data_IF_546702045623
#
_entry.id   IF_546702045623
#
_cell.length_a   1.000
_cell.length_b   1.000
_cell.length_c   1.000
_cell.angle_alpha   90.00
_cell.angle_beta   90.00
_cell.angle_gamma   90.00
#
_symmetry.space_group_name_H-M   'P 1'
#
loop_
_entity.id
_entity.type
_entity.pdbx_description
1 polymer ?
#
# COMPACT_ATOMS: atom_id res chain seq x y z
N UNK A 1 12.05 26.22 -0.28
CA UNK A 1 11.00 25.38 0.01
C UNK A 1 9.76 25.38 -0.46
N UNK A 2 9.26 24.37 -1.12
CA UNK A 2 7.74 24.15 -1.51
C UNK A 2 6.68 24.77 -0.75
N UNK A 3 6.11 25.27 -1.09
CA UNK A 3 4.71 25.65 -0.15
C UNK A 3 3.33 24.98 -0.62
N UNK A 4 2.44 24.62 0.15
CA UNK A 4 0.90 24.86 -0.21
C UNK A 4 0.64 25.38 -1.69
N UNK A 5 0.44 26.49 -1.76
CA UNK A 5 0.44 26.87 -3.33
C UNK A 5 1.56 26.80 -4.23
N UNK A 6 2.42 26.21 -4.15
CA UNK A 6 2.93 25.45 -5.19
C UNK A 6 2.53 24.20 -5.84
N UNK A 7 1.99 23.69 -5.33
CA UNK A 7 0.80 22.33 -5.31
C UNK A 7 -0.51 22.16 -5.97
N UNK A 8 -0.84 23.73 -5.62
CA UNK A 8 -2.39 24.48 -6.32
C UNK A 8 -2.11 24.37 -7.35
N UNK A 9 -1.64 24.65 -8.84
CA UNK A 9 -1.89 24.95 -10.14
C UNK A 9 -2.58 23.38 -10.76
N UNK A 10 -2.91 23.12 -11.08
CA UNK A 10 -3.47 21.78 -12.18
C UNK A 10 -2.17 21.62 -13.09
N UNK A 11 -1.53 20.99 -13.27
CA UNK A 11 -0.55 20.07 -14.46
C UNK A 11 -1.86 19.39 -15.39
N UNK A 12 -0.97 18.97 -16.55
CA UNK A 12 -1.79 18.90 -17.91
C UNK A 12 -2.66 17.91 -17.66
N UNK A 13 -2.59 16.61 -16.85
CA UNK A 13 -3.59 15.66 -16.59
C UNK A 13 -4.70 15.94 -15.95
N UNK A 14 -4.13 16.97 -14.92
CA UNK A 14 -5.26 17.29 -14.20
C UNK A 14 -6.24 18.32 -15.34
N UNK A 15 -5.88 19.21 -16.19
CA UNK A 15 -6.63 19.57 -16.95
C UNK A 15 -7.50 19.16 -17.80
N UNK A 16 -6.65 18.38 -18.22
CA UNK A 16 -7.32 16.90 -19.41
C UNK A 16 -8.23 16.33 -18.67
N UNK A 17 -8.05 15.90 -17.13
CA UNK A 17 -9.58 14.94 -16.88
C UNK A 17 -10.51 15.87 -16.10
N UNK A 18 -10.34 17.14 -15.98
CA UNK A 18 -11.38 18.35 -15.54
C UNK A 18 -12.29 18.45 -16.97
N UNK A 19 -11.71 18.21 -18.25
CA UNK A 19 -12.57 18.56 -19.63
C UNK A 19 -13.30 17.40 -19.83
N UNK A 20 -12.25 15.89 -19.30
CA UNK A 20 -13.17 14.74 -19.71
C UNK A 20 -14.36 15.09 -18.98
N UNK A 21 -14.25 15.26 -17.69
CA UNK A 21 -15.31 15.50 -16.42
C UNK A 21 -16.50 16.11 -16.90
N UNK A 22 -15.81 17.80 -17.87
CA UNK A 22 -17.18 18.01 -18.28
C UNK A 22 -18.05 18.04 -19.74
N UNK A 23 -16.96 17.09 -20.35
CA UNK A 23 -17.72 16.34 -21.50
C UNK A 23 -18.22 15.24 -21.05
N UNK A 24 -18.26 14.59 -20.15
CA UNK A 24 -18.68 13.38 -19.29
C UNK A 24 -19.31 13.49 -18.13
N UNK A 25 -20.44 14.20 -17.74
CA UNK A 25 -20.61 14.96 -16.31
C UNK A 25 -21.25 13.60 -15.61
N UNK A 26 -21.59 12.29 -16.19
CA UNK A 26 -21.97 10.86 -15.80
C UNK A 26 -20.60 10.36 -14.90
N UNK A 27 -19.58 10.45 -15.34
CA UNK A 27 -18.31 9.83 -14.36
C UNK A 27 -18.09 11.06 -12.94
N UNK A 28 -18.51 11.98 -13.03
CA UNK A 28 -18.57 13.09 -12.05
C UNK A 28 -18.89 11.72 -10.49
N UNK A 29 -20.00 11.70 -10.80
CA UNK A 29 -20.37 10.88 -9.54
C UNK A 29 -20.62 9.30 -9.42
N UNK A 30 -20.24 8.63 -10.99
CA UNK A 30 -20.58 7.44 -10.73
C UNK A 30 -19.46 6.11 -10.69
N UNK A 31 -19.22 5.89 -9.53
CA UNK A 31 -18.40 4.66 -9.19
C UNK A 31 -18.07 3.56 -10.15
N UNK A 32 -16.85 3.42 -10.50
CA UNK A 32 -16.70 2.38 -11.47
C UNK A 32 -16.16 1.41 -10.63
N UNK A 33 -16.91 0.47 -10.17
CA UNK A 33 -15.64 -0.86 -9.65
C UNK A 33 -15.33 -2.20 -10.70
N UNK A 34 -14.26 -2.16 -11.03
CA UNK A 34 -13.81 -3.35 -11.70
C UNK A 34 -13.95 -4.62 -11.33
N UNK A 35 -14.67 -4.91 -10.17
CA UNK A 35 -14.70 -6.11 -9.19
C UNK A 35 -16.20 -6.54 -9.85
N UNK A 36 -17.00 -5.26 -9.23
CA UNK A 36 -18.81 -5.29 -9.91
C UNK A 36 -19.19 -5.23 -10.97
N UNK A 37 -18.09 -4.54 -12.15
CA UNK A 37 -18.60 -4.87 -13.50
C UNK A 37 -16.86 -4.34 -14.08
N UNK A 38 -16.66 -5.54 -14.98
CA UNK A 38 -15.01 -5.17 -15.21
C UNK A 38 -15.19 -4.62 -17.19
N UNK A 39 -16.42 -4.53 -17.47
CA UNK A 39 -16.76 -4.27 -18.53
C UNK A 39 -16.60 -2.89 -18.97
N UNK A 40 -17.77 -2.08 -17.75
CA UNK A 40 -18.03 -0.90 -17.83
C UNK A 40 -16.21 0.24 -17.45
N UNK A 41 -15.50 -0.86 -16.19
CA UNK A 41 -14.03 -0.07 -16.34
C UNK A 41 -13.31 -0.21 -17.20
N UNK A 42 -13.01 -1.49 -17.91
CA UNK A 42 -12.78 -1.12 -19.49
C UNK A 42 -12.89 -0.51 -20.49
N UNK A 43 -14.37 -0.11 -20.20
CA UNK A 43 -14.90 0.97 -21.45
C UNK A 43 -14.73 2.35 -20.90
N UNK A 44 -14.89 2.49 -19.99
CA UNK A 44 -13.84 3.88 -19.29
C UNK A 44 -12.58 3.85 -19.12
N UNK A 45 -11.85 3.09 -19.42
CA UNK A 45 -10.47 2.63 -19.61
C UNK A 45 -10.32 3.52 -21.26
N UNK A 46 -10.98 2.69 -21.86
CA UNK A 46 -10.75 3.49 -23.70
C UNK A 46 -11.54 4.37 -23.87
N UNK A 47 -12.06 5.14 -22.81
CA UNK A 47 -13.08 6.07 -23.34
C UNK A 47 -12.04 7.57 -22.98
N UNK A 48 -11.27 7.27 -21.85
CA UNK A 48 -10.67 8.01 -20.96
C UNK A 48 -9.04 7.99 -22.33
N UNK A 49 -8.29 7.24 -22.81
CA UNK A 49 -7.29 7.08 -23.55
C UNK A 49 -7.87 7.38 -24.95
N UNK A 50 -8.85 7.40 -25.40
CA UNK A 50 -9.26 7.42 -26.54
C UNK A 50 -9.36 9.33 -26.69
N UNK A 51 -9.86 9.71 -25.35
CA UNK A 51 -10.24 11.38 -25.46
C UNK A 51 -8.57 12.18 -25.06
N UNK A 52 -7.87 10.95 -24.55
CA UNK A 52 -6.41 12.05 -23.82
C UNK A 52 -5.42 11.83 -25.25
N UNK A 53 -5.49 11.16 -25.95
CA UNK A 53 -4.89 11.33 -27.41
C UNK A 53 -5.39 11.86 -28.46
N UNK A 54 -6.31 12.65 -28.16
CA UNK A 54 -7.15 14.12 -29.05
C UNK A 54 -6.42 15.21 -28.48
N UNK A 55 -6.40 15.03 -27.60
CA UNK A 55 -5.70 16.40 -26.19
C UNK A 55 -4.03 16.39 -26.12
N UNK A 56 -3.82 15.31 -25.61
CA UNK A 56 -2.09 15.06 -25.87
C UNK A 56 -1.99 14.19 -26.17
N UNK A 57 -1.11 14.34 -27.79
CA UNK A 57 -0.98 13.09 -28.83
C UNK A 57 -0.06 12.72 -28.56
N UNK A 58 1.21 13.30 -28.02
CA UNK A 58 2.71 12.79 -27.66
C UNK A 58 2.52 12.19 -26.75
N UNK A 59 2.02 12.31 -25.54
CA UNK A 59 2.19 11.99 -24.07
C UNK A 59 1.75 10.42 -23.91
N UNK A 60 2.31 9.59 -23.37
CA UNK A 60 1.66 8.37 -22.68
C UNK A 60 0.64 8.33 -22.05
N UNK A 61 -0.46 7.78 -22.47
CA UNK A 61 -1.67 7.88 -21.37
C UNK A 61 -1.20 7.52 -19.79
N UNK A 62 -1.62 7.83 -18.78
CA UNK A 62 -0.87 7.53 -17.78
C UNK A 62 -2.14 6.44 -16.73
N UNK A 63 -2.91 5.75 -17.43
CA UNK A 63 -3.45 4.22 -16.73
C UNK A 63 -2.96 3.49 -17.73
N UNK A 64 -2.21 3.36 -18.61
CA UNK A 64 -1.63 2.44 -19.61
C UNK A 64 -1.37 1.22 -18.87
N UNK A 65 -1.79 0.08 -18.83
CA UNK A 65 -1.43 -1.33 -18.20
C UNK A 65 -2.33 -1.31 -16.97
N UNK A 66 -3.40 -0.07 -16.16
CA UNK A 66 -4.21 -0.41 -15.05
C UNK A 66 -5.05 -1.80 -15.44
N UNK A 67 -5.25 -2.36 -14.33
CA UNK A 67 -6.46 -3.26 -14.35
C UNK A 67 -7.48 -3.42 -13.28
N UNK A 68 -7.41 -2.48 -12.32
CA UNK A 68 -7.86 -2.17 -11.23
C UNK A 68 -7.21 -2.52 -10.02
N UNK A 69 -6.52 -3.26 -10.27
CA UNK A 69 -5.49 -3.85 -8.97
C UNK A 69 -3.86 -3.86 -9.74
N UNK A 70 -3.44 -2.60 -8.96
CA UNK A 70 -1.94 -1.99 -9.50
C UNK A 70 -1.26 -3.08 -8.42
N UNK A 71 0.23 -3.37 -8.87
CA UNK A 71 1.23 -3.91 -8.64
C UNK A 71 2.20 -2.91 -7.99
N UNK A 72 3.29 -3.29 -7.62
CA UNK A 72 4.39 -2.44 -6.82
C UNK A 72 4.93 -1.47 -7.51
N UNK A 73 5.13 -2.15 -8.73
CA UNK A 73 5.72 -1.98 -10.16
C UNK A 73 5.25 -0.55 -11.20
N UNK A 74 4.21 -0.86 -10.53
CA UNK A 74 3.11 0.21 -11.65
C UNK A 74 3.42 1.95 -11.03
N UNK A 75 3.97 1.86 -9.63
CA UNK A 75 4.65 3.62 -9.43
C UNK A 75 5.69 3.80 -8.92
N UNK A 76 6.43 2.61 -8.18
CA UNK A 76 7.36 2.06 -7.76
C UNK A 76 8.69 1.33 -8.30
N UNK A 77 9.58 1.97 -9.03
CA UNK A 77 10.73 1.25 -9.94
C UNK A 77 11.37 0.52 -8.90
N UNK A 78 11.74 -0.44 -9.78
CA UNK A 78 12.79 -1.33 -9.37
C UNK A 78 14.08 -1.38 -7.99
N UNK A 79 14.46 -0.22 -8.28
CA UNK A 79 15.61 0.76 -7.59
C UNK A 79 15.30 1.28 -6.16
N UNK A 80 13.64 1.58 -6.27
CA UNK A 80 13.36 2.46 -5.51
C UNK A 80 12.27 1.55 -4.58
N UNK A 81 11.82 2.37 -3.23
CA UNK A 81 11.40 1.83 -2.23
C UNK A 81 10.31 2.50 -2.25
N UNK A 82 10.20 4.03 -2.23
CA UNK A 82 8.78 4.61 -2.20
C UNK A 82 8.59 5.60 -3.55
N UNK A 83 7.67 5.62 -3.44
CA UNK A 83 6.88 6.96 -4.64
C UNK A 83 5.92 7.87 -3.77
N UNK A 84 6.77 9.30 -4.33
CA UNK A 84 5.75 10.39 -3.68
C UNK A 84 5.20 11.22 -4.67
N UNK A 85 3.54 11.23 -4.60
CA UNK A 85 2.71 11.60 -5.91
C UNK A 85 1.75 12.73 -5.06
N UNK A 86 1.24 13.58 -6.24
CA UNK A 86 0.17 14.58 -5.69
C UNK A 86 -0.75 13.96 -6.63
N UNK A 87 -1.88 13.61 -5.85
CA UNK A 87 -3.06 12.68 -6.15
C UNK A 87 -4.16 13.78 -6.95
N UNK A 88 -4.09 12.80 -8.08
CA UNK A 88 -4.94 13.49 -9.32
C UNK A 88 -6.56 14.17 -9.08
N UNK A 89 -6.46 15.58 -9.63
CA UNK A 89 -7.88 16.43 -9.21
C UNK A 89 -8.62 15.45 -10.19
N UNK A 90 -9.95 15.59 -10.11
CA UNK A 90 -10.48 15.33 -11.47
C UNK A 90 -10.29 14.27 -11.97
N UNK A 91 -9.73 12.87 -10.93
CA UNK A 91 -10.51 11.58 -11.52
C UNK A 91 -11.94 11.24 -11.13
N UNK A 92 -12.41 10.33 -12.55
CA UNK A 92 -13.82 9.67 -12.42
C UNK A 92 -13.10 8.66 -11.26
N UNK A 93 -14.42 8.21 -10.56
CA UNK A 93 -14.29 7.67 -9.37
C UNK A 93 -14.32 6.24 -9.53
N UNK A 94 -13.02 5.75 -9.97
CA UNK A 94 -12.12 4.43 -10.73
C UNK A 94 -11.99 3.80 -8.99
N UNK A 95 -12.61 2.47 -8.65
CA UNK A 95 -12.20 2.08 -7.81
C UNK A 95 -11.46 1.24 -8.12
N UNK A 96 -10.17 0.86 -6.85
CA UNK A 96 -8.82 0.08 -7.27
C UNK A 96 -8.56 -0.51 -6.14
N UNK A 97 -7.64 -1.34 -6.25
CA UNK A 97 -6.79 -1.77 -5.01
C UNK A 97 -5.46 -1.78 -5.31
N UNK A 98 -4.34 -2.03 -4.58
CA UNK A 98 -2.94 -2.19 -4.76
C UNK A 98 -2.16 -3.36 -4.02
N UNK A 99 -1.40 -3.53 -4.46
CA UNK A 99 0.07 -4.47 -3.64
C UNK A 99 1.00 -3.97 -2.58
N UNK A 100 0.95 -2.36 -2.19
CA UNK A 100 1.90 -1.99 -1.79
C UNK A 100 1.01 -1.28 -0.58
N UNK A 101 1.51 -0.35 0.32
CA UNK A 101 0.96 0.61 1.50
C UNK A 101 1.25 1.72 0.85
N UNK A 102 -0.23 2.73 1.37
CA UNK A 102 -0.31 3.51 0.45
C UNK A 102 -0.67 4.38 1.75
N UNK A 103 -0.41 5.50 1.92
CA UNK A 103 -0.46 6.76 2.82
C UNK A 103 -0.53 8.06 2.59
N UNK A 104 -1.66 8.56 2.79
CA UNK A 104 -2.15 9.60 2.11
C UNK A 104 -2.16 11.02 3.38
N UNK A 105 -1.80 11.92 3.01
CA UNK A 105 -1.61 13.25 3.78
C UNK A 105 -2.54 14.20 3.13
N UNK A 106 -3.50 14.60 3.89
CA UNK A 106 -4.69 15.57 2.96
C UNK A 106 -4.05 17.30 3.58
N UNK A 107 -3.32 17.90 2.65
CA UNK A 107 -3.12 19.16 2.90
C UNK A 107 -4.33 20.21 2.88
N UNK A 108 -4.79 19.99 1.89
CA UNK A 108 -5.90 20.60 1.26
C UNK A 108 -7.68 19.42 1.31
N UNK A 109 -8.36 19.40 1.82
CA UNK A 109 -9.53 18.47 1.67
C UNK A 109 -10.42 19.07 0.54
N UNK A 110 -10.92 20.57 0.84
CA UNK A 110 -12.05 21.03 -0.36
C UNK A 110 -13.23 20.61 -0.66
N UNK A 111 -13.55 19.12 0.60
CA UNK A 111 -14.73 18.24 0.32
C UNK A 111 -14.25 17.35 -0.36
N UNK A 112 -12.80 16.54 -0.03
CA UNK A 112 -12.94 15.48 -0.73
C UNK A 112 -13.39 14.50 -0.15
N UNK A 113 -13.67 13.08 -0.53
CA UNK A 113 -13.98 12.03 0.05
C UNK A 113 -12.93 10.77 -0.32
N UNK A 114 -12.85 9.62 0.68
CA UNK A 114 -12.19 8.80 0.62
C UNK A 114 -13.53 7.87 0.51
N UNK A 115 -13.79 7.01 -0.41
CA UNK A 115 -14.44 5.92 -0.60
C UNK A 115 -14.16 4.49 -0.81
N UNK A 116 -14.25 3.96 0.32
CA UNK A 116 -14.33 2.44 0.06
C UNK A 116 -15.54 1.49 -0.25
N UNK A 117 -15.61 0.25 0.23
CA UNK A 117 -16.60 -0.75 -0.33
C UNK A 117 -18.15 -0.62 0.49
N UNK A 118 -18.12 0.01 1.70
CA UNK A 118 -19.22 -0.07 2.04
C UNK A 118 -19.20 1.40 2.21
N UNK A 119 -18.51 2.34 2.29
CA UNK A 119 -19.01 4.23 2.36
C UNK A 119 -18.15 5.19 1.74
N UNK A 120 -18.60 5.91 2.65
CA UNK A 120 -17.90 7.28 2.00
C UNK A 120 -17.50 8.31 3.07
N UNK A 121 -16.20 8.11 3.53
CA UNK A 121 -15.52 9.26 4.55
C UNK A 121 -15.58 10.76 3.76
N UNK A 122 -15.63 11.84 4.75
CA UNK A 122 -15.35 12.93 4.30
C UNK A 122 -14.10 13.19 5.09
N UNK A 123 -13.26 14.26 4.31
CA UNK A 123 -11.63 14.57 4.80
C UNK A 123 -11.70 15.67 5.15
N UNK A 124 -11.02 15.97 6.17
CA UNK A 124 -10.59 17.35 6.68
C UNK A 124 -9.12 17.59 6.38
N UNK A 125 -8.61 18.60 6.30
CA UNK A 125 -7.77 19.19 6.29
C UNK A 125 -6.45 18.40 7.32
N UNK A 126 -5.27 18.10 7.13
CA UNK A 126 -4.43 17.23 8.31
C UNK A 126 -4.81 16.02 8.37
N UNK A 127 -5.64 15.34 8.08
CA UNK A 127 -6.08 14.15 8.28
C UNK A 127 -4.92 13.28 7.14
N UNK A 128 -4.13 12.21 7.81
CA UNK A 128 -3.40 11.06 7.47
C UNK A 128 -4.53 9.62 7.07
N UNK A 129 -4.61 8.54 6.00
CA UNK A 129 -4.89 8.00 5.93
C UNK A 129 -4.05 6.85 5.39
N UNK A 130 -3.83 5.55 5.92
CA UNK A 130 -3.43 4.40 5.70
C UNK A 130 -3.94 3.73 4.98
N UNK A 131 -4.01 3.73 3.68
CA UNK A 131 -4.71 2.33 2.72
C UNK A 131 -3.67 1.07 2.86
N UNK A 132 -4.09 -0.48 3.55
CA UNK A 132 -3.41 -1.22 3.01
C UNK A 132 -3.16 -1.91 1.63
N UNK A 133 -2.45 -3.06 1.56
CA UNK A 133 -2.79 -4.15 0.11
C UNK A 133 -4.26 -4.40 0.35
N UNK A 134 -4.37 -4.17 -0.92
CA UNK A 134 -5.90 -5.07 -1.33
C UNK A 134 -6.97 -4.53 -0.90
N UNK A 135 -7.08 -3.00 -0.49
CA UNK A 135 -7.84 -2.25 -0.13
C UNK A 135 -8.92 -1.85 -1.19
N UNK A 136 -10.09 -2.40 -1.15
CA UNK A 136 -10.76 -1.67 -2.83
C UNK A 136 -11.51 0.15 -2.26
N UNK A 137 -10.54 0.81 -2.72
CA UNK A 137 -10.90 2.80 -2.65
C UNK A 137 -10.70 3.13 -3.90
N UNK A 138 -11.05 4.55 -3.46
CA UNK A 138 -11.18 5.89 -4.55
C UNK A 138 -10.97 7.20 -3.97
N UNK A 139 -10.29 8.12 -4.53
CA UNK A 139 -10.60 9.19 -3.69
C UNK A 139 -11.73 10.41 -4.85
N UNK A 140 -12.27 10.97 -4.27
CA UNK A 140 -13.32 12.22 -4.85
C UNK A 140 -12.33 13.18 -4.10
N UNK A 141 -11.64 13.40 -5.29
CA UNK A 141 -11.21 15.40 -5.25
C UNK A 141 -11.29 16.17 -6.23
N UNK A 142 -12.56 16.39 -6.45
CA UNK A 142 -13.02 17.20 -7.72
C UNK A 142 -13.48 19.01 -7.49
N UNK A 143 -12.26 19.38 -6.74
CA UNK A 143 -11.79 20.44 -6.36
C UNK A 143 -10.70 21.21 -6.70
N UNK A 144 -10.72 22.40 -7.35
CA UNK A 144 -9.69 23.07 -7.63
C UNK A 144 -8.37 23.62 -6.88
N UNK A 145 -8.84 23.39 -5.31
CA UNK A 145 -8.28 23.61 -4.28
C UNK A 145 -7.77 22.12 -3.30
N UNK A 146 -8.30 21.08 -3.85
CA UNK A 146 -8.14 19.93 -3.23
C UNK A 146 -6.44 19.53 -3.13
N UNK A 147 -5.81 18.99 -2.31
CA UNK A 147 -4.42 18.66 -2.15
C UNK A 147 -4.50 17.14 -1.62
N UNK A 148 -3.83 16.23 -2.13
CA UNK A 148 -3.75 15.08 -1.03
C UNK A 148 -2.20 14.60 -2.18
N UNK A 149 -1.30 14.44 -0.65
CA UNK A 149 0.17 13.78 -1.57
C UNK A 149 0.24 12.36 -1.03
N UNK A 150 0.70 11.75 -1.63
CA UNK A 150 0.42 10.32 -0.92
C UNK A 150 1.86 9.43 -1.55
N UNK A 151 2.15 9.08 -0.11
CA UNK A 151 3.55 8.06 0.12
C UNK A 151 3.30 6.62 -0.69
N UNK A 152 3.27 6.45 -1.46
CA UNK A 152 3.68 4.87 -1.89
C UNK A 152 4.70 4.09 -1.69
N UNK A 153 4.60 3.12 -0.84
CA UNK A 153 6.18 2.42 -0.18
C UNK A 153 5.59 1.00 -0.30
N UNK A 154 6.59 0.04 -0.96
CA UNK A 154 6.90 -1.28 -0.87
C UNK A 154 6.20 -1.55 0.60
N UNK A 155 5.49 -2.78 0.45
CA UNK A 155 5.93 -3.53 1.88
C UNK A 155 6.68 -4.36 2.40
N UNK A 156 7.25 -4.26 2.19
CA UNK A 156 9.12 -4.76 3.08
C UNK A 156 9.65 -3.17 3.54
N UNK A 157 9.20 -2.38 2.88
CA UNK A 157 9.95 -0.99 3.45
C UNK A 157 9.04 -0.61 4.53
N UNK A 158 8.09 -0.74 4.32
CA UNK A 158 7.32 -0.08 5.71
C UNK A 158 7.67 -1.07 6.55
N UNK A 159 7.67 -2.44 6.55
CA UNK A 159 7.93 -3.33 7.67
C UNK A 159 9.07 -2.74 8.78
N UNK A 160 10.26 -2.72 7.52
CA UNK A 160 11.62 -2.27 8.20
C UNK A 160 11.58 -1.19 9.19
N UNK A 161 10.48 0.13 8.83
CA UNK A 161 10.17 1.38 9.53
C UNK A 161 9.45 0.54 10.67
N UNK A 162 8.45 -0.10 10.56
CA UNK A 162 7.53 -0.21 11.30
C UNK A 162 7.89 -1.36 12.35
N UNK A 163 8.74 -2.24 11.93
CA UNK A 163 9.83 -3.22 12.98
C UNK A 163 10.07 -2.43 14.40
N UNK A 164 11.17 -1.27 13.75
CA UNK A 164 11.37 -0.84 14.81
C UNK A 164 10.94 -0.10 15.60
N UNK A 165 9.68 0.26 15.37
CA UNK A 165 8.67 0.85 16.54
C UNK A 165 7.54 -0.36 17.04
N UNK A 166 7.90 -1.34 16.97
CA UNK A 166 6.91 -2.52 17.37
C UNK A 166 7.73 -2.59 18.40
N UNK A 167 8.60 -2.21 19.14
CA UNK A 167 9.69 -2.65 20.55
C UNK A 167 9.01 -2.79 21.40
N UNK A 168 8.05 -2.11 21.77
CA UNK A 168 7.36 -1.78 22.84
C UNK A 168 5.62 -2.23 22.73
N UNK A 169 5.30 -3.61 23.08
CA UNK A 169 4.51 -4.46 23.06
C UNK A 169 3.38 -3.76 23.34
N UNK A 170 2.43 -3.09 22.37
CA UNK A 170 1.42 -2.82 22.69
C UNK A 170 0.17 -3.03 21.74
N UNK A 171 -1.03 -2.87 21.62
CA UNK A 171 -2.24 -3.20 21.11
C UNK A 171 -2.37 -2.83 20.23
N UNK A 172 -1.77 -1.41 19.76
CA UNK A 172 -1.53 -0.84 18.29
C UNK A 172 -0.72 -1.93 17.12
N UNK A 173 0.09 -2.56 17.19
CA UNK A 173 1.23 -3.11 16.65
C UNK A 173 0.26 -4.32 16.47
N UNK A 174 -0.73 -4.79 17.26
CA UNK A 174 -1.48 -6.17 16.18
C UNK A 174 -2.55 -5.61 15.55
N UNK A 175 -3.07 -3.97 15.57
CA UNK A 175 -4.23 -3.65 15.13
C UNK A 175 -3.86 -3.09 13.40
N UNK A 176 -2.20 -2.38 13.68
CA UNK A 176 -1.67 -2.74 12.37
C UNK A 176 -1.79 -3.92 11.26
N UNK A 177 -0.75 -4.13 12.02
CA UNK A 177 -0.74 -5.62 11.42
C UNK A 177 -1.65 -6.57 10.68
N UNK A 178 -2.95 -6.66 11.58
CA UNK A 178 -4.28 -7.27 11.04
C UNK A 178 -4.90 -6.25 10.07
N UNK A 179 -4.69 -4.73 10.18
CA UNK A 179 -4.98 -4.28 9.04
C UNK A 179 -3.98 -4.36 7.92
N UNK A 180 -2.67 -4.92 8.01
CA UNK A 180 -2.13 -4.31 7.13
C UNK A 180 -1.75 -5.97 6.40
N UNK A 181 -1.85 -7.09 7.04
CA UNK A 181 -1.77 -8.21 6.69
C UNK A 181 -2.91 -8.88 6.88
N UNK A 182 -4.07 -8.31 6.79
CA UNK A 182 -5.80 -9.37 7.32
C UNK A 182 -6.23 -9.31 5.99
N UNK A 183 -7.35 -9.83 6.01
CA UNK A 183 -8.53 -9.79 4.49
C UNK A 183 -9.40 -8.47 5.23
N UNK A 184 -9.30 -7.92 6.13
CA UNK A 184 -10.01 -6.84 6.57
C UNK A 184 -10.18 -5.47 5.39
N UNK A 185 -11.10 -5.56 4.82
CA UNK A 185 -10.85 -4.20 3.95
C UNK A 185 -11.16 -2.80 4.37
N UNK A 186 -10.43 -2.77 5.36
CA UNK A 186 -10.42 -1.37 6.09
C UNK A 186 -9.35 -0.57 6.23
N UNK A 187 -9.18 0.45 6.73
CA UNK A 187 -7.93 1.59 6.55
C UNK A 187 -8.01 2.23 7.85
N UNK A 188 -6.88 2.75 8.26
CA UNK A 188 -6.55 3.75 9.53
C UNK A 188 -6.76 5.14 9.02
N UNK A 189 -7.40 6.03 9.80
CA UNK A 189 -7.28 7.19 9.49
C UNK A 189 -6.63 8.36 11.22
N UNK A 190 -6.19 9.30 11.00
CA UNK A 190 -5.44 9.95 12.22
C UNK A 190 -6.47 11.55 11.56
N UNK A 191 -6.68 12.22 12.84
CA UNK A 191 -7.05 13.36 12.49
C UNK A 191 -5.87 14.39 12.95
N UNK A 192 -4.92 14.69 12.54
CA UNK A 192 -4.06 15.35 12.82
C UNK A 192 -3.84 16.66 12.54
N UNK A 193 -5.15 17.57 12.72
CA UNK A 193 -5.86 18.71 12.36
C UNK A 193 -4.40 19.93 13.42
N UNK A 194 -4.37 20.79 12.51
CA UNK A 194 -2.99 22.04 12.95
C UNK A 194 -1.46 21.31 13.58
N UNK A 195 -1.31 20.44 12.84
CA UNK A 195 0.15 19.66 13.02
C UNK A 195 1.11 20.06 12.04
N UNK A 196 1.75 21.29 12.61
CA UNK A 196 2.53 22.08 11.62
C UNK A 196 4.06 21.05 11.01
N UNK A 197 4.31 20.25 12.35
CA UNK A 197 5.52 19.54 11.91
C UNK A 197 5.35 18.30 11.14
N UNK A 198 4.18 17.72 11.29
CA UNK A 198 3.59 16.95 10.42
C UNK A 198 3.51 16.94 8.57
N UNK A 199 2.95 18.52 8.69
CA UNK A 199 2.79 19.26 7.33
C UNK A 199 3.63 19.60 6.83
N UNK A 200 4.91 20.45 7.61
CA UNK A 200 6.37 20.55 7.09
C UNK A 200 7.01 19.39 6.47
N UNK A 201 6.89 18.32 7.25
CA UNK A 201 7.63 17.31 6.87
C UNK A 201 7.56 16.57 6.02
N UNK A 202 5.72 16.59 5.31
CA UNK A 202 5.19 16.53 4.05
C UNK A 202 5.64 17.30 2.60
N UNK A 203 5.51 18.47 3.05
CA UNK A 203 5.80 19.16 2.01
C UNK A 203 7.84 19.37 1.45
N UNK A 204 8.79 18.86 2.75
CA UNK A 204 9.85 19.04 2.26
C UNK A 204 10.02 17.54 1.31
N UNK A 205 9.42 16.41 2.13
CA UNK A 205 9.38 15.08 1.62
C UNK A 205 8.99 15.30 0.05
N UNK A 206 7.83 15.87 -0.21
CA UNK A 206 7.35 16.49 -1.83
C UNK A 206 8.47 17.76 -2.69
N UNK A 207 9.03 18.18 -1.73
CA UNK A 207 10.11 18.95 -2.73
C UNK A 207 11.23 18.30 -2.52
N UNK A 208 11.86 17.45 -1.86
CA UNK A 208 12.76 16.42 -2.37
C UNK A 208 12.47 15.17 -3.44
N UNK A 209 11.41 14.53 -3.61
CA UNK A 209 11.22 14.12 -4.45
C UNK A 209 11.18 15.20 -5.97
N UNK A 210 10.97 16.40 -5.89
CA UNK A 210 10.38 17.18 -6.99
C UNK A 210 12.20 17.61 -7.67
N UNK A 211 12.97 17.80 -6.68
CA UNK A 211 14.24 18.24 -6.84
C UNK A 211 15.19 17.15 -7.47
N UNK A 212 14.61 15.48 -6.92
CA UNK A 212 15.59 14.75 -7.48
C UNK A 212 16.60 14.50 -7.64
N UNK A 213 17.31 15.17 -6.29
CA UNK A 213 18.70 15.54 -6.14
C UNK A 213 19.59 13.99 -5.57
N UNK A 214 20.86 13.68 -5.47
CA UNK A 214 22.07 12.86 -5.86
C UNK A 214 21.05 12.24 -4.16
N UNK A 215 21.18 10.88 -4.36
CA UNK A 215 20.57 10.00 -2.94
C UNK A 215 18.89 10.76 -2.34
N UNK A 216 18.49 11.04 -3.02
CA UNK A 216 16.75 11.39 -2.68
C UNK A 216 16.13 10.28 -2.69
N UNK A 217 16.51 9.00 -2.84
CA UNK A 217 15.68 7.65 -2.86
C UNK A 217 15.76 7.64 -1.01
N UNK A 218 17.28 7.75 -0.78
CA UNK A 218 17.36 7.59 0.78
C UNK A 218 16.78 8.46 1.50
N UNK A 219 17.30 9.66 0.81
CA UNK A 219 16.44 11.05 1.77
C UNK A 219 15.13 10.85 2.55
N UNK A 220 14.49 10.93 1.06
CA UNK A 220 12.84 10.20 1.50
C UNK A 220 12.46 9.01 1.99
N UNK A 221 13.31 7.92 2.25
CA UNK A 221 13.35 6.50 3.10
C UNK A 221 13.39 6.83 4.13
N UNK A 222 14.57 8.32 4.54
CA UNK A 222 14.61 8.51 5.87
C UNK A 222 13.77 9.68 6.36
N UNK A 223 12.74 10.68 5.57
CA UNK A 223 12.01 11.73 5.71
C UNK A 223 10.27 11.14 6.02
N UNK A 224 10.58 9.82 4.98
CA UNK A 224 9.17 9.53 5.83
C UNK A 224 8.88 8.32 6.73
N UNK A 225 10.33 7.83 7.44
CA UNK A 225 10.41 6.92 8.64
C UNK A 225 10.27 8.00 9.80
N UNK A 226 11.02 9.36 9.72
CA UNK A 226 10.78 10.38 10.08
C UNK A 226 9.11 10.82 10.47
N UNK A 227 8.55 10.87 9.57
CA UNK A 227 7.22 10.89 9.40
C UNK A 227 5.94 10.14 10.05
N UNK A 228 6.66 8.88 10.11
CA UNK A 228 5.87 7.89 10.78
C UNK A 228 5.94 7.69 12.08
N UNK A 229 7.31 7.94 12.67
CA UNK A 229 8.08 8.45 13.99
C UNK A 229 7.10 9.55 14.55
N UNK A 230 6.93 10.31 14.11
CA UNK A 230 5.81 12.03 14.13
C UNK A 230 4.95 11.15 14.71
N UNK A 231 4.17 11.14 13.80
CA UNK A 231 2.88 10.34 13.67
C UNK A 231 2.35 9.70 14.38
N UNK A 232 3.36 8.65 15.07
CA UNK A 232 3.44 7.67 16.12
C UNK A 232 3.12 8.14 17.91
N UNK A 233 4.56 9.26 17.83
CA UNK A 233 4.68 9.80 18.94
C UNK A 233 3.60 10.57 19.12
N UNK A 234 3.33 11.55 18.79
CA UNK A 234 2.52 12.52 18.52
C UNK A 234 0.77 11.59 18.86
N UNK A 235 0.13 10.62 17.65
CA UNK A 235 -1.41 11.18 17.42
C UNK A 235 -1.43 9.13 17.58
N UNK A 236 -0.25 8.58 18.23
CA UNK A 236 -1.15 6.83 18.09
C UNK A 236 -1.88 6.97 18.69
N UNK A 237 -2.59 7.28 20.05
CA UNK A 237 -4.04 7.11 20.38
C UNK A 237 -4.88 7.38 19.65
N UNK A 238 -4.97 8.44 18.83
CA UNK A 238 -5.53 8.98 17.62
C UNK A 238 -6.20 8.28 16.69
N UNK A 239 -5.49 7.24 16.35
CA UNK A 239 -6.34 6.18 15.04
C UNK A 239 -7.26 5.82 15.09
N UNK A 240 -8.49 6.09 14.51
CA UNK A 240 -9.56 5.56 13.93
C UNK A 240 -9.52 4.19 13.04
N UNK A 241 -9.97 3.62 13.05
CA UNK A 241 -9.76 1.73 12.42
C UNK A 241 -11.24 2.14 11.91
N UNK A 242 -11.56 2.07 10.46
CA UNK A 242 -13.12 2.22 9.48
C UNK A 242 -13.76 0.77 9.62
N UNK A 243 -13.19 -0.26 10.33
CA UNK A 243 -13.74 -1.63 10.12
C UNK A 243 -13.95 -1.79 11.69
N UNK A 244 -14.48 -2.40 12.31
CA UNK A 244 -14.87 -3.01 13.65
C UNK A 244 -14.12 -3.99 13.78
N UNK A 245 -13.04 -3.98 13.90
CA UNK A 245 -12.33 -5.23 14.86
C UNK A 245 -13.08 -5.93 15.24
N UNK A 246 -13.04 -7.40 14.94
CA UNK A 246 -13.93 -8.43 15.84
C UNK A 246 -12.60 -9.26 15.50
N UNK A 247 -11.79 -9.48 17.37
CA UNK A 247 -11.01 -10.41 17.67
C UNK A 247 -11.21 -11.65 16.80
N UNK A 248 -11.42 -12.36 15.79
CA UNK A 248 -11.87 -13.68 15.19
C UNK A 248 -10.53 -14.42 15.10
N UNK A 249 -10.35 -15.51 15.63
CA UNK A 249 -8.95 -16.41 15.98
C UNK A 249 -8.99 -16.34 14.41
N UNK A 250 -10.19 -16.73 13.30
CA UNK A 250 -9.79 -17.30 12.37
C UNK A 250 -8.85 -16.19 11.42
N UNK A 251 -9.25 -14.72 11.72
CA UNK A 251 -9.04 -13.91 11.04
C UNK A 251 -7.24 -13.07 11.74
N UNK A 252 -7.42 -13.72 12.88
CA UNK A 252 -5.89 -13.93 13.62
C UNK A 252 -4.82 -14.74 12.84
N UNK A 253 -5.28 -15.58 12.33
CA UNK A 253 -4.49 -17.12 10.98
C UNK A 253 -4.37 -16.26 10.02
N UNK A 254 -5.07 -16.03 9.23
CA UNK A 254 -5.21 -15.25 8.06
C UNK A 254 -3.86 -14.17 8.27
N UNK A 255 -4.10 -13.14 8.77
CA UNK A 255 -3.26 -12.18 8.97
C UNK A 255 -1.64 -12.90 9.14
N UNK A 256 -1.63 -13.89 10.32
CA UNK A 256 -0.27 -14.22 10.75
C UNK A 256 0.12 -15.33 9.07
N UNK A 257 -1.12 -15.92 8.61
CA UNK A 257 -0.03 -16.90 7.47
C UNK A 257 0.05 -15.71 6.20
N UNK A 258 -0.69 -14.60 5.97
CA UNK A 258 -0.05 -13.65 4.81
C UNK A 258 0.66 -12.85 4.78
N UNK A 259 1.10 -12.58 6.68
CA UNK A 259 2.41 -11.88 6.78
C UNK A 259 3.36 -13.14 6.29
N UNK A 260 3.42 -14.24 6.39
CA UNK A 260 4.55 -15.08 6.17
C UNK A 260 4.29 -15.38 4.74
N UNK A 261 3.27 -15.24 4.09
CA UNK A 261 3.68 -15.71 2.48
C UNK A 261 4.04 -14.30 1.66
N UNK A 262 3.77 -13.31 2.15
CA UNK A 262 4.54 -11.66 2.04
C UNK A 262 6.25 -12.08 2.18
N UNK A 263 6.49 -12.17 3.48
CA UNK A 263 8.38 -12.04 4.46
C UNK A 263 8.80 -13.87 4.03
N UNK A 264 8.16 -14.79 3.36
CA UNK A 264 8.52 -16.01 3.22
C UNK A 264 10.37 -16.39 3.39
N UNK A 265 10.78 -15.33 2.63
CA UNK A 265 12.30 -15.39 2.63
C UNK A 265 13.27 -15.11 3.89
N UNK A 266 12.75 -14.14 5.41
CA UNK A 266 13.06 -13.00 6.49
C UNK A 266 12.59 -13.79 7.24
N UNK A 267 11.29 -14.25 7.06
CA UNK A 267 10.46 -14.35 8.19
C UNK A 267 10.73 -15.09 9.43
N UNK A 268 11.22 -15.20 10.90
CA UNK A 268 11.35 -16.02 11.69
C UNK A 268 10.21 -15.76 13.03
N UNK A 269 9.56 -17.10 13.43
CA UNK A 269 8.65 -16.82 14.62
C UNK A 269 8.70 -15.98 15.64
N UNK A 270 10.11 -15.41 15.94
CA UNK A 270 10.04 -14.18 17.15
C UNK A 270 9.83 -13.09 16.11
N UNK A 271 10.04 -12.26 15.14
CA UNK A 271 9.47 -11.76 14.29
C UNK A 271 8.30 -11.82 13.55
N UNK A 272 7.60 -12.78 13.77
CA UNK A 272 6.09 -12.93 13.92
C UNK A 272 5.18 -12.76 15.09
N UNK A 273 5.66 -13.16 15.84
CA UNK A 273 5.24 -12.76 17.35
C UNK A 273 5.41 -11.46 17.99
N UNK A 274 6.59 -11.32 17.31
CA UNK A 274 6.96 -9.37 17.28
C UNK A 274 5.43 -8.33 16.52
N UNK A 275 5.68 -8.89 15.66
CA UNK A 275 4.27 -8.48 14.55
C UNK A 275 3.09 -8.26 14.94
N UNK A 276 2.93 -9.20 15.70
CA UNK A 276 1.23 -9.56 16.29
C UNK A 276 1.31 -9.65 17.61
N UNK A 277 2.26 -9.14 17.99
CA UNK A 277 1.86 -8.97 19.52
C UNK A 277 1.39 -10.60 20.70
N UNK A 278 2.29 -11.34 20.11
CA UNK A 278 1.88 -12.50 20.82
C UNK A 278 2.83 -13.32 20.84
N UNK A 279 2.71 -14.11 22.25
CA UNK A 279 4.25 -14.85 22.08
C UNK A 279 4.42 -15.91 21.45
N UNK A 280 5.46 -16.77 20.69
CA UNK A 280 5.65 -17.65 19.93
C UNK A 280 4.61 -19.05 20.32
N UNK A 281 4.60 -19.00 21.20
CA UNK A 281 3.98 -20.36 21.65
C UNK A 281 2.54 -20.19 21.29
N UNK A 282 1.53 -18.78 21.90
CA UNK A 282 0.18 -18.19 20.81
C UNK A 282 0.49 -18.81 19.25
N UNK A 283 1.42 -18.47 18.27
CA UNK A 283 1.11 -18.31 16.83
C UNK A 283 1.65 -19.85 16.85
N UNK A 284 2.25 -21.01 17.33
CA UNK A 284 2.27 -22.14 16.77
C UNK A 284 0.73 -22.95 17.62
N UNK A 285 -0.01 -22.20 18.40
CA UNK A 285 -0.93 -22.65 19.22
C UNK A 285 -2.01 -22.41 17.79
N UNK A 286 -2.60 -20.95 17.21
CA UNK A 286 -3.03 -20.47 16.35
C UNK A 286 -2.49 -21.78 14.86
N UNK A 287 -1.84 -21.86 14.52
CA UNK A 287 -1.15 -22.37 13.35
C UNK A 287 -1.67 -24.07 13.49
N UNK A 288 -1.11 -24.70 14.59
CA UNK A 288 -1.57 -25.94 15.17
C UNK A 288 -3.29 -26.21 14.56
N UNK A 289 -4.15 -25.35 15.42
CA UNK A 289 -5.71 -25.39 15.87
C UNK A 289 -5.85 -25.26 13.81
N UNK A 290 -5.36 -24.19 13.32
CA UNK A 290 -6.17 -24.25 12.15
C UNK A 290 -5.71 -25.07 10.77
N UNK A 291 -4.93 -25.43 11.02
CA UNK A 291 -3.85 -26.29 10.03
C UNK A 291 -2.60 -27.97 10.17
N UNK A 292 -3.35 -27.96 11.50
CA UNK A 292 -2.55 -29.05 12.35
C UNK A 292 -1.32 -28.95 12.17
N UNK A 293 -0.54 -28.30 11.42
CA UNK A 293 1.15 -27.92 11.37
C UNK A 293 1.51 -26.78 11.87
N UNK A 294 3.20 -26.79 12.38
CA UNK A 294 3.76 -25.62 12.68
C UNK A 294 4.36 -24.39 12.12
N UNK A 295 4.94 -23.45 12.45
CA UNK A 295 5.25 -22.40 11.55
C UNK A 295 6.27 -22.77 10.72
N UNK A 296 7.54 -23.62 10.74
CA UNK A 296 8.30 -24.38 10.19
C UNK A 296 7.70 -25.28 9.27
N UNK A 297 7.09 -25.80 9.59
CA UNK A 297 6.08 -26.67 8.07
C UNK A 297 5.29 -25.80 7.05
N UNK A 298 4.65 -24.80 7.68
CA UNK A 298 3.98 -23.86 6.85
C UNK A 298 5.04 -23.30 6.15
N UNK A 299 5.98 -22.72 6.74
CA UNK A 299 6.96 -22.03 6.05
C UNK A 299 7.92 -22.46 4.27
N UNK A 300 8.15 -24.09 5.24
CA UNK A 300 8.49 -24.85 4.49
C UNK A 300 7.15 -25.30 2.76
N UNK A 301 6.22 -25.02 3.47
CA UNK A 301 5.15 -24.95 2.28
C UNK A 301 4.76 -24.03 1.67
N UNK A 302 5.17 -22.73 2.38
CA UNK A 302 4.90 -21.50 1.00
C UNK A 302 6.56 -21.23 0.28
N UNK A 303 7.50 -21.90 0.93
CA UNK A 303 9.01 -21.77 0.47
C UNK A 303 8.90 -22.55 -1.13
N UNK A 304 8.45 -23.95 -0.77
CA UNK A 304 8.14 -25.31 -1.84
C UNK A 304 7.37 -24.53 -2.52
N UNK A 305 6.17 -23.98 -2.53
CA UNK A 305 5.24 -23.66 -3.44
C UNK A 305 5.93 -22.32 -4.35
N UNK A 306 6.60 -21.40 -4.24
CA UNK A 306 7.43 -20.49 -4.73
C UNK A 306 8.44 -21.15 -5.15
N UNK A 307 9.22 -22.18 -5.26
CA UNK A 307 10.19 -22.94 -5.90
C UNK A 307 9.91 -23.61 -7.16
N UNK A 308 8.10 -24.40 -6.96
CA UNK A 308 8.14 -24.90 -8.32
C UNK A 308 8.06 -24.04 -9.08
N UNK A 309 7.84 -22.97 -9.16
CA UNK A 309 7.34 -21.66 -9.84
C UNK A 309 8.82 -21.49 -10.90
N UNK A 310 9.85 -20.87 -9.61
CA UNK A 310 11.37 -20.73 -9.83
C UNK A 310 12.57 -21.52 -10.51
N UNK A 311 12.22 -22.78 -10.48
CA UNK A 311 12.42 -23.90 -10.81
C UNK A 311 11.94 -24.33 -12.47
N UNK A 312 11.01 -23.51 -12.75
CA UNK A 312 10.49 -23.53 -14.47
C UNK A 312 11.63 -22.86 -15.35
N UNK A 313 11.75 -21.62 -14.26
CA UNK A 313 12.73 -20.55 -15.13
C UNK A 313 13.98 -21.43 -14.83
N UNK A 314 14.62 -22.14 -16.31
CA UNK A 314 16.32 -22.76 -16.66
C UNK A 314 17.32 -21.52 -16.71
N UNK A 315 17.31 -20.59 -16.52
CA UNK A 315 18.02 -19.37 -16.51
C UNK A 315 18.66 -18.72 -15.17
N UNK A 316 17.81 -19.28 -13.91
CA UNK A 316 18.03 -19.24 -12.93
C UNK A 316 18.66 -20.70 -11.89
N UNK A 317 19.95 -20.19 -11.42
CA UNK A 317 21.20 -21.31 -10.77
C UNK A 317 20.34 -21.75 -9.54
N UNK A 318 20.44 -22.83 -9.33
CA UNK A 318 20.00 -23.34 -8.25
C UNK A 318 20.17 -22.78 -6.73
N UNK A 319 20.95 -22.84 -6.68
CA UNK A 319 22.01 -21.85 -5.71
C UNK A 319 21.16 -20.39 -5.45
N UNK A 320 20.99 -19.56 -6.47
CA UNK A 320 20.15 -18.53 -7.19
C UNK A 320 18.74 -18.45 -6.35
N UNK A 321 18.12 -19.71 -6.82
CA UNK A 321 16.84 -20.07 -6.37
C UNK A 321 16.44 -20.49 -4.30
N UNK A 322 17.93 -21.05 -4.05
CA UNK A 322 17.71 -21.68 -2.87
C UNK A 322 17.82 -20.23 -2.12
N UNK A 323 18.97 -19.33 -2.84
CA UNK A 323 18.84 -17.43 -1.88
C UNK A 323 17.23 -16.99 -1.92
N UNK A 324 16.93 -16.98 -2.93
CA UNK A 324 15.63 -16.36 -3.28
C UNK A 324 14.50 -16.49 -2.08
N UNK A 325 14.22 -18.00 -2.30
CA UNK A 325 13.66 -18.47 -1.16
C UNK A 325 14.45 -18.36 0.51
N UNK A 326 15.10 -17.51 0.75
CA UNK A 326 15.46 -17.69 1.80
C UNK A 326 16.12 -18.99 2.95
N UNK A 327 16.70 -19.81 2.37
CA UNK A 327 17.74 -20.64 2.44
C UNK A 327 19.30 -20.67 2.48
N UNK A 328 19.67 -20.49 3.74
CA UNK A 328 21.31 -20.20 3.86
C UNK A 328 21.83 -21.38 2.97
N UNK A 329 21.53 -22.40 2.77
CA UNK A 329 22.09 -23.20 2.31
C UNK A 329 21.70 -24.40 0.73
N UNK A 330 22.31 -23.99 0.06
CA UNK A 330 21.53 -24.66 -0.98
C UNK A 330 21.68 -26.35 -1.18
N UNK A 331 22.45 -26.73 -0.21
CA UNK A 331 22.26 -28.47 0.05
C UNK A 331 20.92 -28.68 1.05
N UNK A 332 20.73 -27.71 1.62
CA UNK A 332 19.40 -28.43 2.91
C UNK A 332 18.40 -27.81 1.89
N UNK A 333 18.52 -26.97 1.17
CA UNK A 333 16.92 -26.57 -0.21
C UNK A 333 16.70 -27.65 -0.82
N UNK A 334 17.81 -28.25 -1.54
CA UNK A 334 17.86 -29.55 -2.05
C UNK A 334 17.08 -30.96 -1.64
N UNK A 335 17.90 -30.89 -0.31
CA UNK A 335 17.36 -31.77 0.59
C UNK A 335 15.69 -31.79 0.88
N UNK A 336 15.51 -30.57 1.23
CA UNK A 336 13.99 -30.13 1.62
C UNK A 336 13.16 -30.52 0.39
N UNK A 337 13.45 -30.05 -1.12
CA UNK A 337 12.83 -29.97 -2.40
C UNK A 337 12.43 -31.44 -2.77
N UNK A 338 13.79 -32.43 -2.38
CA UNK A 338 13.61 -34.08 -2.99
C UNK A 338 12.34 -34.82 -1.33
N UNK A 339 12.37 -34.09 -0.57
CA UNK A 339 11.60 -34.52 0.76
C UNK A 339 9.93 -34.16 0.59
N UNK A 340 9.73 -33.24 -0.39
CA UNK A 340 8.57 -32.76 -0.71
C UNK A 340 8.22 -33.00 -2.04
N UNK A 341 8.83 -33.48 -2.98
CA UNK A 341 7.78 -33.99 -4.47
C UNK A 341 7.98 -35.42 -4.05
#
# INVERSE_FOLDING_TARGET
MISENNLLPLNDTEHFLKNFLKKFPVYQTKIINPLANEQDYIYLLHLLEAEWHKQLPDQTFFLTGSSGHLSEDFFIPENQNVCILKNLRYMPLLMHSHQFIEINYVLKSNHSLLIDAEKSTPLQDGDIILCPPNLQHTFQTQNKNSIIVDFILRVTTFDTVFFHLLNNNNYLSTLFSNVIYGDSNGYIIWHCQNDSALKELVLKVYEEWENNLKYCDKMIELLVMEFILILMRSHEDEAVFSTSYINNSDENFRSLLNYMQMHYQTVTLSKLALAFNYSERQIIRIFKKNTGKGFSELLTEIRMNKAIQLLKNKDIPINGIASMLGYSSTYYFIKVEQSYV
#
